data_IF_383293359111
#
_entry.id   IF_383293359111
#
_cell.length_a   1.000
_cell.length_b   1.000
_cell.length_c   1.000
_cell.angle_alpha   90.00
_cell.angle_beta   90.00
_cell.angle_gamma   90.00
#
_symmetry.space_group_name_H-M   'P 1'
#
loop_
_entity.id
_entity.type
_entity.pdbx_description
1 polymer ?
#
# COMPACT_ATOMS: atom_id res chain seq x y z
N UNK A 1 -29.85 23.27 -25.71
CA UNK A 1 -29.47 23.17 -24.47
C UNK A 1 -28.15 21.84 -24.47
N UNK A 2 -26.56 21.88 -24.17
CA UNK A 2 -25.96 21.35 -24.30
C UNK A 2 -26.40 20.64 -22.40
N UNK A 3 -27.45 19.44 -21.68
CA UNK A 3 -27.04 18.86 -20.54
C UNK A 3 -25.59 18.42 -20.69
N UNK A 4 -25.53 18.35 -19.60
CA UNK A 4 -24.19 17.47 -19.37
C UNK A 4 -24.66 16.41 -18.50
N UNK A 5 -24.23 15.24 -19.37
CA UNK A 5 -24.78 13.97 -18.81
C UNK A 5 -24.06 13.26 -18.00
N UNK A 6 -22.88 14.55 -17.34
CA UNK A 6 -22.07 14.06 -15.89
C UNK A 6 -22.66 12.86 -14.58
N UNK A 7 -23.65 12.93 -14.67
CA UNK A 7 -24.57 12.13 -13.34
C UNK A 7 -25.01 11.17 -13.72
N UNK A 8 -25.48 10.69 -14.95
CA UNK A 8 -25.92 9.74 -15.50
C UNK A 8 -25.13 8.39 -15.40
N UNK A 9 -23.89 8.44 -15.51
CA UNK A 9 -22.85 7.65 -16.00
C UNK A 9 -22.13 7.18 -14.45
N UNK A 10 -22.50 8.05 -13.80
CA UNK A 10 -21.80 7.97 -11.86
C UNK A 10 -22.89 6.47 -12.03
N UNK A 11 -23.55 5.70 -12.58
CA UNK A 11 -24.73 4.96 -11.46
C UNK A 11 -24.88 3.74 -12.88
N UNK A 12 -24.26 3.36 -13.41
CA UNK A 12 -24.35 2.04 -14.90
C UNK A 12 -25.01 1.23 -13.41
N UNK A 13 -26.07 0.17 -13.14
CA UNK A 13 -26.08 -1.12 -12.67
C UNK A 13 -25.66 -2.48 -13.12
N UNK A 14 -25.05 -1.83 -14.79
CA UNK A 14 -24.52 -2.53 -15.79
C UNK A 14 -22.73 -2.41 -15.86
N UNK A 15 -22.39 -1.83 -15.11
CA UNK A 15 -20.62 -1.28 -14.87
C UNK A 15 -20.37 -1.68 -13.46
N UNK A 16 -19.50 -2.56 -12.86
CA UNK A 16 -19.56 -2.58 -11.57
C UNK A 16 -18.19 -3.76 -11.28
N UNK A 17 -18.01 -3.18 -10.16
CA UNK A 17 -16.66 -3.56 -9.47
C UNK A 17 -17.21 -4.17 -7.68
N UNK A 18 -17.26 -5.06 -7.97
CA UNK A 18 -17.83 -5.50 -6.33
C UNK A 18 -16.83 -6.87 -5.93
N UNK A 19 -16.64 -6.60 -4.78
CA UNK A 19 -15.32 -7.50 -3.99
C UNK A 19 -16.21 -7.46 -2.33
N UNK A 20 -15.55 -8.96 -1.95
CA UNK A 20 -15.76 -9.30 -0.56
C UNK A 20 -15.00 -10.01 -0.43
N UNK A 21 -15.39 -10.23 1.17
CA UNK A 21 -14.12 -11.06 1.86
C UNK A 21 -14.49 -11.39 3.70
N UNK A 22 -13.71 -12.27 3.64
CA UNK A 22 -13.49 -13.28 4.85
C UNK A 22 -12.38 -13.26 5.26
N UNK A 23 -11.57 -12.74 6.85
CA UNK A 23 -10.17 -13.04 6.96
C UNK A 23 -10.24 -13.00 9.13
N UNK A 24 -9.45 -14.21 9.15
CA UNK A 24 -9.14 -15.16 10.10
C UNK A 24 -7.94 -14.58 10.38
N UNK A 25 -7.41 -14.14 11.30
CA UNK A 25 -6.18 -13.57 12.29
C UNK A 25 -6.20 -14.14 13.14
N UNK A 26 -5.19 -14.83 14.12
CA UNK A 26 -4.12 -15.14 15.14
C UNK A 26 -3.03 -13.95 15.06
N UNK A 27 -3.09 -13.17 16.42
CA UNK A 27 -1.80 -12.56 17.02
C UNK A 27 -1.38 -13.50 18.17
N UNK A 28 0.13 -13.33 18.24
CA UNK A 28 0.49 -13.45 19.71
C UNK A 28 1.81 -12.45 19.80
N UNK A 29 1.99 -12.20 20.80
CA UNK A 29 2.44 -11.31 21.68
C UNK A 29 4.39 -11.97 21.70
N UNK A 30 5.27 -11.66 21.04
CA UNK A 30 6.42 -12.44 21.74
C UNK A 30 6.78 -12.31 22.85
N UNK A 31 7.62 -13.13 23.25
CA UNK A 31 9.01 -12.16 24.60
C UNK A 31 10.12 -12.34 24.22
N UNK A 32 10.71 -13.08 23.37
CA UNK A 32 12.10 -12.64 22.45
C UNK A 32 11.93 -12.08 21.16
N UNK A 33 12.91 -11.03 20.72
CA UNK A 33 14.00 -10.36 21.87
C UNK A 33 13.56 -9.29 22.56
N UNK A 34 12.33 -9.16 22.73
CA UNK A 34 11.69 -8.00 23.48
C UNK A 34 10.32 -7.90 23.63
N UNK A 35 9.44 -7.34 24.59
CA UNK A 35 7.98 -7.50 24.24
C UNK A 35 7.26 -7.02 23.74
N UNK A 36 7.66 -6.21 22.18
CA UNK A 36 7.49 -5.37 21.92
C UNK A 36 7.05 -5.87 20.49
N UNK A 37 7.37 -7.37 20.32
CA UNK A 37 7.07 -8.04 19.18
C UNK A 37 5.60 -8.47 19.04
N UNK A 38 5.28 -8.55 18.20
CA UNK A 38 3.82 -9.54 17.45
C UNK A 38 4.44 -9.92 16.50
N UNK A 39 3.75 -11.35 16.64
CA UNK A 39 3.52 -12.43 15.50
C UNK A 39 2.28 -12.47 14.87
N UNK A 40 1.81 -12.36 13.66
CA UNK A 40 0.40 -12.58 13.27
C UNK A 40 0.46 -13.53 12.17
N UNK A 41 -0.80 -14.19 11.91
CA UNK A 41 -0.97 -15.66 11.38
C UNK A 41 -2.42 -15.22 10.64
N UNK A 42 -2.77 -14.76 8.94
CA UNK A 42 -3.70 -14.59 8.75
C UNK A 42 -4.26 -15.62 7.73
N UNK A 43 -5.61 -16.16 7.49
CA UNK A 43 -6.39 -16.96 6.34
C UNK A 43 -7.15 -16.00 6.24
N UNK A 44 -7.37 -15.91 5.00
CA UNK A 44 -8.48 -14.83 4.13
C UNK A 44 -8.97 -15.76 2.81
N UNK A 45 -10.07 -15.21 2.32
CA UNK A 45 -10.66 -15.89 1.42
C UNK A 45 -11.48 -14.44 0.90
N UNK A 46 -11.33 -14.12 -0.24
CA UNK A 46 -11.70 -12.69 -0.90
C UNK A 46 -12.18 -13.41 -2.58
N UNK A 47 -13.06 -12.39 -2.57
CA UNK A 47 -13.96 -12.47 -3.98
C UNK A 47 -14.01 -11.53 -4.82
N UNK A 48 -13.77 -11.04 -5.95
CA UNK A 48 -14.54 -10.18 -7.09
C UNK A 48 -15.03 -9.90 -8.16
N UNK A 49 -15.86 -9.40 -8.39
CA UNK A 49 -16.86 -9.80 -8.94
C UNK A 49 -17.17 -8.18 -10.28
N UNK A 50 -16.75 -8.63 -11.48
CA UNK A 50 -16.90 -7.28 -12.40
C UNK A 50 -17.46 -7.80 -13.48
N UNK A 51 -18.49 -6.47 -13.79
CA UNK A 51 -19.53 -6.22 -15.07
C UNK A 51 -19.08 -5.23 -15.64
N UNK A 52 -18.56 -5.37 -17.53
CA UNK A 52 -18.31 -3.73 -17.75
C UNK A 52 -17.48 -3.32 -17.01
N UNK A 53 -16.35 -3.98 -15.91
CA UNK A 53 -15.13 -3.31 -15.95
C UNK A 53 -14.34 -3.06 -16.35
N UNK A 54 -13.72 -1.41 -17.14
CA UNK A 54 -13.07 -0.92 -18.55
C UNK A 54 -11.85 -0.81 -17.39
N UNK A 55 -12.24 -0.36 -16.31
CA UNK A 55 -10.57 0.27 -15.50
C UNK A 55 -9.36 -0.64 -14.92
N UNK A 56 -10.12 -2.57 -15.13
CA UNK A 56 -8.85 -3.32 -14.90
C UNK A 56 -8.13 -3.66 -16.27
N UNK A 57 -7.52 -3.44 -16.62
CA UNK A 57 -6.54 -3.58 -18.09
C UNK A 57 -6.62 -4.98 -18.64
N UNK A 58 -6.57 -6.02 -17.25
CA UNK A 58 -7.12 -8.06 -17.78
C UNK A 58 -8.36 -8.34 -17.55
N UNK A 59 -9.28 -7.38 -17.14
CA UNK A 59 -10.37 -8.55 -16.65
C UNK A 59 -11.28 -7.37 -16.99
N UNK A 60 -12.30 -7.23 -17.99
CA UNK A 60 -13.73 -6.52 -17.95
C UNK A 60 -14.78 -6.99 -17.29
N UNK A 61 -15.17 -8.56 -17.50
CA UNK A 61 -16.26 -9.06 -16.78
C UNK A 61 -15.66 -10.85 -16.31
N UNK A 62 -16.33 -10.99 -15.13
CA UNK A 62 -16.05 -12.37 -14.50
C UNK A 62 -16.12 -12.34 -12.95
N UNK A 63 -15.87 -13.27 -12.49
CA UNK A 63 -15.31 -13.52 -11.13
C UNK A 63 -14.26 -14.08 -10.69
N UNK A 64 -13.47 -13.60 -9.67
CA UNK A 64 -12.07 -13.86 -9.41
C UNK A 64 -12.17 -14.51 -7.99
N UNK A 65 -11.21 -15.11 -8.01
CA UNK A 65 -11.35 -15.55 -6.16
C UNK A 65 -10.06 -16.01 -5.32
N UNK A 66 -9.51 -15.68 -4.19
CA UNK A 66 -8.50 -15.42 -3.62
C UNK A 66 -8.47 -16.22 -2.15
N UNK A 67 -7.53 -17.02 -2.27
CA UNK A 67 -7.38 -17.75 -1.00
C UNK A 67 -5.98 -17.25 -0.33
N UNK A 68 -5.96 -16.12 0.84
CA UNK A 68 -4.69 -15.41 1.27
C UNK A 68 -4.27 -16.24 2.31
N UNK A 69 -2.81 -17.00 2.74
CA UNK A 69 -2.46 -16.45 3.82
C UNK A 69 -1.44 -15.63 3.98
N UNK A 70 -1.48 -15.05 5.03
CA UNK A 70 -0.39 -14.16 5.62
C UNK A 70 0.26 -14.48 6.98
N UNK A 71 1.62 -13.82 6.93
CA UNK A 71 1.93 -13.74 8.20
C UNK A 71 2.97 -12.51 8.56
N UNK A 72 2.86 -11.49 9.31
CA UNK A 72 3.03 -10.71 9.97
C UNK A 72 4.01 -10.57 11.24
N UNK A 73 5.63 -10.02 10.67
CA UNK A 73 5.67 -9.94 12.11
C UNK A 73 6.05 -8.13 12.10
N UNK A 74 5.96 -7.63 13.37
CA UNK A 74 5.70 -6.35 13.79
C UNK A 74 6.59 -5.94 15.08
N UNK A 75 6.78 -5.38 15.13
CA UNK A 75 7.62 -4.41 16.63
C UNK A 75 6.98 -3.05 16.47
N UNK A 76 6.24 -2.72 17.75
CA UNK A 76 6.03 -1.03 17.71
C UNK A 76 6.71 -0.43 19.50
N UNK A 77 7.81 0.11 19.64
CA UNK A 77 8.41 0.74 20.97
C UNK A 77 7.98 2.22 20.85
N UNK A 78 6.79 2.78 20.03
CA UNK A 78 6.77 4.28 20.03
C UNK A 78 6.40 4.43 21.36
N UNK A 79 6.82 5.76 22.11
CA UNK A 79 6.44 6.45 23.32
C UNK A 79 5.06 7.07 22.81
N UNK A 80 4.51 7.87 22.13
CA UNK A 80 3.64 8.54 21.86
C UNK A 80 3.02 8.97 20.32
N UNK A 81 2.16 8.03 20.19
CA UNK A 81 1.42 8.24 18.88
C UNK A 81 1.48 10.02 18.60
N UNK A 82 1.12 10.75 18.84
CA UNK A 82 0.81 11.89 18.51
C UNK A 82 2.01 13.07 18.09
N UNK A 83 3.05 13.22 19.37
CA UNK A 83 4.24 13.28 19.04
C UNK A 83 5.27 12.38 19.44
N UNK A 84 5.54 11.55 18.26
CA UNK A 84 6.88 10.36 19.44
C UNK A 84 8.08 11.25 18.84
N UNK A 85 8.91 10.85 20.34
CA UNK A 85 10.09 11.54 20.44
C UNK A 85 11.05 10.68 20.23
N UNK A 86 10.80 9.21 20.99
CA UNK A 86 11.72 7.99 21.01
C UNK A 86 11.04 6.86 20.25
N UNK A 87 11.51 5.93 19.90
CA UNK A 87 11.25 4.63 20.01
C UNK A 87 11.37 4.22 17.77
N UNK A 88 10.97 2.99 17.86
CA UNK A 88 10.68 2.39 17.16
C UNK A 88 9.30 1.51 16.29
N UNK A 89 9.35 1.66 14.82
CA UNK A 89 8.27 0.79 14.66
C UNK A 89 8.85 0.42 13.38
N UNK A 90 8.86 -1.54 13.09
CA UNK A 90 8.94 -2.26 11.87
C UNK A 90 7.40 -3.31 11.84
N UNK A 91 7.41 -3.58 10.78
CA UNK A 91 6.46 -4.69 10.13
C UNK A 91 7.37 -5.21 8.50
N UNK A 92 7.52 -6.89 8.74
CA UNK A 92 7.97 -7.63 7.84
C UNK A 92 6.42 -7.94 7.99
N UNK A 93 5.68 -8.29 6.26
CA UNK A 93 4.28 -8.86 6.07
C UNK A 93 4.88 -9.62 4.92
N UNK A 94 4.81 -10.83 5.08
CA UNK A 94 4.57 -12.05 3.69
C UNK A 94 2.84 -12.79 3.78
N UNK A 95 2.18 -12.06 2.20
CA UNK A 95 1.07 -12.78 2.31
C UNK A 95 1.13 -13.56 0.49
N UNK A 96 0.76 -14.69 0.23
CA UNK A 96 0.53 -15.35 -0.86
C UNK A 96 -0.48 -16.07 -0.81
N UNK A 97 -0.80 -16.67 -1.92
CA UNK A 97 -1.99 -17.80 -2.31
C UNK A 97 -1.52 -18.92 -3.13
N UNK A 98 -2.04 -20.11 -2.68
CA UNK A 98 -1.41 -21.72 -3.01
C UNK A 98 -1.05 -21.31 -4.10
N UNK A 99 -0.16 -22.40 -4.83
CA UNK A 99 0.19 -21.95 -6.89
C UNK A 99 -0.50 -23.09 -6.86
N UNK A 100 -2.17 -22.98 -7.06
CA UNK A 100 -2.65 -23.39 -7.23
C UNK A 100 -2.47 -24.06 -9.40
N UNK A 101 -1.47 -23.08 -9.87
CA UNK A 101 -1.31 -22.98 -11.36
C UNK A 101 0.19 -23.69 -11.55
N UNK A 102 0.23 -24.39 -10.80
CA UNK A 102 1.44 -25.06 -10.75
C UNK A 102 1.27 -26.76 -10.66
N UNK A 103 0.48 -27.32 -10.31
CA UNK A 103 -0.30 -28.50 -10.08
C UNK A 103 -1.07 -28.64 -11.39
N UNK A 104 -1.23 -27.51 -12.00
CA UNK A 104 -2.64 -27.39 -12.97
C UNK A 104 -1.45 -28.14 -14.38
N UNK A 105 -2.66 -28.86 -14.97
CA UNK A 105 -2.37 -29.36 -16.62
C UNK A 105 -2.83 -28.44 -17.44
N UNK A 106 -2.93 -27.37 -17.65
CA UNK A 106 -3.71 -25.96 -18.11
C UNK A 106 -2.42 -25.65 -19.05
N UNK A 107 -2.46 -25.22 -19.94
CA UNK A 107 -1.33 -24.23 -20.93
C UNK A 107 -1.66 -22.59 -20.84
N UNK A 108 -0.77 -22.74 -19.64
CA UNK A 108 -0.98 -21.15 -19.16
C UNK A 108 -0.52 -20.50 -20.11
N UNK A 109 0.43 -20.21 -20.81
CA UNK A 109 0.99 -19.47 -21.88
C UNK A 109 0.17 -19.21 -22.85
N UNK A 110 -0.85 -20.27 -23.86
CA UNK A 110 -1.93 -20.02 -24.14
C UNK A 110 -2.92 -19.18 -24.18
N UNK A 111 -3.32 -19.15 -22.71
CA UNK A 111 -4.30 -18.68 -22.09
C UNK A 111 -3.75 -17.03 -22.19
N UNK A 112 -2.61 -16.80 -21.52
CA UNK A 112 -2.91 -15.50 -21.53
C UNK A 112 -2.45 -14.68 -22.53
N UNK A 113 -2.07 -15.11 -23.65
CA UNK A 113 -1.96 -14.30 -25.09
C UNK A 113 -3.24 -14.47 -25.98
N UNK A 114 -4.11 -15.26 -25.55
CA UNK A 114 -5.53 -15.17 -26.05
C UNK A 114 -6.02 -13.97 -25.12
N UNK A 115 -7.36 -12.82 -26.31
CA UNK A 115 -7.67 -12.15 -26.41
C UNK A 115 -9.22 -12.28 -25.82
N UNK A 116 -9.76 -13.42 -26.23
CA UNK A 116 -11.11 -13.85 -25.70
C UNK A 116 -11.74 -13.77 -24.54
N UNK A 117 -12.79 -13.37 -23.88
CA UNK A 117 -12.99 -13.02 -22.73
C UNK A 117 -13.37 -14.45 -21.95
N UNK A 118 -13.56 -15.65 -22.77
CA UNK A 118 -14.04 -16.89 -21.87
C UNK A 118 -12.27 -17.24 -21.72
N UNK A 119 -11.40 -17.26 -22.06
CA UNK A 119 -10.04 -17.44 -21.64
C UNK A 119 -9.42 -16.89 -20.68
N UNK A 120 -9.85 -15.35 -20.47
CA UNK A 120 -9.18 -13.87 -19.44
C UNK A 120 -10.62 -15.18 -18.61
N UNK A 121 -11.10 -15.04 -18.89
CA UNK A 121 -12.23 -15.12 -16.79
C UNK A 121 -11.54 -16.60 -16.85
N UNK A 122 -11.01 -17.52 -17.77
CA UNK A 122 -10.75 -19.01 -16.93
C UNK A 122 -9.00 -18.47 -16.35
N UNK A 123 -8.46 -17.46 -17.17
CA UNK A 123 -7.28 -17.01 -16.66
C UNK A 123 -6.95 -16.77 -15.14
N UNK A 124 -7.99 -15.79 -14.85
CA UNK A 124 -8.38 -15.19 -13.59
C UNK A 124 -9.11 -15.59 -12.95
N UNK A 125 -9.73 -16.61 -12.96
CA UNK A 125 -10.35 -17.44 -12.02
C UNK A 125 -10.13 -17.52 -10.68
N UNK A 126 -9.01 -17.92 -10.42
CA UNK A 126 -8.27 -17.76 -9.04
C UNK A 126 -6.96 -17.28 -9.45
N UNK A 127 -6.85 -16.40 -8.62
CA UNK A 127 -5.42 -15.50 -8.52
C UNK A 127 -4.51 -15.87 -7.71
N UNK A 128 -3.42 -15.95 -8.01
CA UNK A 128 -1.93 -16.26 -7.45
C UNK A 128 -1.13 -15.36 -7.33
N UNK A 129 -0.73 -15.07 -6.70
CA UNK A 129 0.82 -14.00 -6.21
C UNK A 129 1.14 -14.26 -4.84
N UNK A 130 2.61 -13.51 -4.87
CA UNK A 130 2.95 -13.27 -3.28
C UNK A 130 3.12 -11.95 -3.17
N UNK A 131 3.48 -11.71 -2.15
CA UNK A 131 3.64 -10.04 -1.81
C UNK A 131 4.29 -9.95 -0.34
N UNK A 132 5.68 -9.25 -0.69
CA UNK A 132 6.40 -8.89 0.46
C UNK A 132 6.16 -7.35 0.89
N UNK A 133 6.06 -7.55 1.98
CA UNK A 133 5.86 -5.78 2.54
C UNK A 133 7.63 -5.76 3.89
N UNK A 134 8.02 -4.65 3.68
CA UNK A 134 9.16 -3.87 4.60
C UNK A 134 8.41 -2.87 5.06
N UNK A 135 8.28 -2.46 6.43
CA UNK A 135 8.36 -0.88 6.62
C UNK A 135 8.81 -1.06 8.06
N UNK A 136 9.37 -0.05 7.84
CA UNK A 136 10.61 0.53 9.47
C UNK A 136 10.44 2.06 9.38
N UNK A 137 10.26 2.88 10.82
CA UNK A 137 10.34 4.11 11.58
C UNK A 137 11.22 4.12 12.80
N UNK A 138 12.02 5.10 12.54
CA UNK A 138 12.46 5.50 13.69
C UNK A 138 12.38 7.02 14.06
N UNK A 139 12.38 7.36 15.43
CA UNK A 139 12.06 8.08 15.76
C UNK A 139 13.71 8.97 16.87
N UNK A 140 14.20 9.48 16.96
CA UNK A 140 15.58 10.06 17.30
C UNK A 140 15.39 11.35 17.90
N UNK A 141 15.16 11.30 19.02
CA UNK A 141 15.43 12.96 19.68
C UNK A 141 17.14 13.66 19.39
N UNK A 142 16.79 14.55 18.94
CA UNK A 142 18.36 15.43 18.60
C UNK A 142 18.51 16.14 19.91
N UNK A 143 17.34 16.55 20.66
CA UNK A 143 17.26 17.35 21.94
C UNK A 143 17.26 16.63 23.09
N UNK A 144 17.22 17.02 24.45
CA UNK A 144 16.55 16.66 25.51
C UNK A 144 15.39 15.88 25.18
N UNK A 145 14.97 14.42 25.41
CA UNK A 145 13.98 13.84 25.23
C UNK A 145 13.12 14.08 25.82
N UNK A 146 13.15 14.83 26.95
CA UNK A 146 11.95 15.51 28.25
C UNK A 146 11.99 16.46 28.00
N UNK A 147 12.57 17.23 27.56
CA UNK A 147 12.92 18.70 26.82
C UNK A 147 11.41 19.18 26.52
N UNK A 148 10.75 20.33 26.59
CA UNK A 148 9.37 21.04 26.54
C UNK A 148 9.75 20.91 24.84
N UNK A 149 11.22 21.05 23.84
CA UNK A 149 10.98 21.61 22.60
C UNK A 149 12.00 20.82 22.18
N UNK A 150 11.61 19.22 21.81
CA UNK A 150 12.60 18.05 21.75
C UNK A 150 12.49 18.17 20.05
N UNK A 151 13.40 18.13 19.61
CA UNK A 151 13.69 18.03 17.98
C UNK A 151 13.78 16.48 17.88
N UNK A 152 13.18 16.19 17.17
CA UNK A 152 13.39 14.49 16.71
C UNK A 152 13.38 14.54 15.09
N UNK A 153 14.17 13.32 15.04
CA UNK A 153 14.40 13.08 13.27
C UNK A 153 13.70 11.76 13.35
N UNK A 154 12.66 11.67 12.43
CA UNK A 154 12.55 10.74 11.78
C UNK A 154 12.38 10.14 10.85
N UNK A 155 13.19 8.83 10.96
CA UNK A 155 13.37 8.11 9.26
C UNK A 155 12.39 6.65 8.98
N UNK A 156 11.91 6.64 7.82
CA UNK A 156 11.11 5.77 7.39
C UNK A 156 11.83 5.00 5.78
N UNK A 157 11.51 3.66 6.36
CA UNK A 157 11.98 2.94 4.60
C UNK A 157 10.62 1.96 4.32
N UNK A 158 10.09 1.88 3.71
CA UNK A 158 8.95 1.35 3.08
C UNK A 158 9.72 0.52 1.83
N UNK A 159 9.45 -0.96 1.57
CA UNK A 159 9.77 -2.18 0.47
C UNK A 159 8.26 -2.73 -0.07
N UNK A 160 7.68 -2.76 -1.11
CA UNK A 160 6.76 -3.37 -0.90
C UNK A 160 7.50 -4.22 -2.60
N UNK A 161 7.37 -6.07 -2.64
CA UNK A 161 7.15 -7.07 -3.61
C UNK A 161 6.14 -7.77 -4.08
N UNK A 162 6.03 -7.56 -5.07
CA UNK A 162 4.38 -8.26 -5.65
C UNK A 162 4.84 -9.12 -6.57
N UNK A 163 4.54 -10.21 -6.76
CA UNK A 163 5.08 -11.42 -7.94
C UNK A 163 4.48 -12.35 -7.69
N UNK A 164 4.51 -13.61 -8.44
CA UNK A 164 3.48 -14.67 -9.47
C UNK A 164 4.14 -15.84 -9.29
N UNK A 165 3.28 -17.10 -8.78
CA UNK A 165 4.21 -18.34 -8.87
C UNK A 165 4.12 -18.64 -10.07
N UNK A 166 3.50 -17.73 -10.87
CA UNK A 166 3.42 -18.66 -12.41
C UNK A 166 3.76 -17.23 -13.35
N UNK A 167 4.83 -16.84 -14.29
CA UNK A 167 5.04 -15.99 -15.19
C UNK A 167 4.13 -15.52 -15.72
N UNK A 168 3.01 -16.33 -16.00
CA UNK A 168 2.06 -15.98 -17.11
C UNK A 168 0.89 -16.01 -16.59
N UNK A 169 0.76 -15.94 -14.92
CA UNK A 169 -0.82 -15.15 -13.91
C UNK A 169 -0.17 -14.07 -13.68
N UNK A 170 -0.02 -13.05 -13.85
CA UNK A 170 -0.04 -12.07 -12.84
C UNK A 170 -1.13 -11.73 -12.32
N UNK A 171 -1.21 -11.04 -10.90
CA UNK A 171 -2.03 -10.94 -10.28
C UNK A 171 -2.85 -9.36 -10.54
N UNK A 172 -4.11 -9.39 -11.38
CA UNK A 172 -4.29 -7.47 -11.81
C UNK A 172 -4.79 -6.85 -10.52
N UNK A 173 -4.70 -7.59 -8.84
CA UNK A 173 -5.38 -7.13 -8.03
C UNK A 173 -4.01 -6.67 -6.64
N UNK A 174 -4.01 -6.46 -6.15
CA UNK A 174 -2.76 -6.35 -4.94
C UNK A 174 -1.55 -5.16 -5.75
N UNK A 175 -1.45 -4.82 -6.51
CA UNK A 175 -0.40 -3.86 -7.06
C UNK A 175 -0.42 -2.63 -6.04
N UNK A 176 0.35 -2.27 -6.32
CA UNK A 176 1.29 -0.86 -5.55
C UNK A 176 0.85 0.71 -6.99
N UNK A 177 0.33 1.04 -6.65
CA UNK A 177 -0.57 2.51 -6.88
C UNK A 177 1.00 3.61 -6.41
N UNK A 178 1.69 4.08 -6.73
CA UNK A 178 2.89 5.10 -6.62
C UNK A 178 3.00 6.90 -6.73
N UNK A 179 2.99 7.72 -5.61
CA UNK A 179 2.81 8.52 -6.06
C UNK A 179 1.92 9.47 -5.27
N UNK A 180 2.15 11.24 -5.21
CA UNK A 180 1.29 11.60 -4.64
C UNK A 180 0.86 11.82 -3.37
N UNK A 181 -0.32 11.97 -2.53
CA UNK A 181 -0.76 12.32 -1.35
C UNK A 181 -0.97 11.40 -0.72
N UNK A 182 -0.95 9.94 -1.20
CA UNK A 182 -1.43 8.72 -0.82
C UNK A 182 -3.39 8.68 -1.22
N UNK A 183 -4.22 9.36 -1.07
CA UNK A 183 -4.97 9.10 -1.14
C UNK A 183 -5.56 8.25 -2.48
N UNK A 184 -6.70 7.75 -2.44
CA UNK A 184 -7.26 6.95 -3.53
C UNK A 184 -7.68 7.85 -4.69
N UNK A 185 -7.75 7.57 -6.13
CA UNK A 185 -8.32 8.17 -6.78
C UNK A 185 -9.04 7.38 -7.69
N UNK A 186 -9.62 7.78 -8.98
CA UNK A 186 -10.42 6.95 -9.76
C UNK A 186 -9.87 6.00 -10.39
N UNK A 187 -8.44 5.65 -10.44
CA UNK A 187 -8.12 5.03 -10.89
C UNK A 187 -6.67 3.40 -9.77
N UNK A 188 -7.44 3.68 -8.27
CA UNK A 188 -6.63 2.81 -7.23
C UNK A 188 -7.57 1.82 -6.89
N UNK A 189 -8.47 1.27 -8.11
CA UNK A 189 -9.68 -0.27 -7.42
C UNK A 189 -8.93 -1.36 -7.03
N UNK A 190 -8.72 -2.06 -5.72
CA UNK A 190 -8.32 -3.08 -5.15
C UNK A 190 -6.55 -3.00 -5.78
N UNK A 191 -5.72 -1.90 -5.31
CA UNK A 191 -4.56 -1.28 -5.18
C UNK A 191 -4.48 -1.02 -3.96
N UNK A 192 -2.65 -0.97 -3.90
CA UNK A 192 -2.43 0.06 -2.24
C UNK A 192 -1.74 1.03 -2.73
N UNK A 193 -2.37 1.97 -2.26
CA UNK A 193 -1.86 3.51 -2.69
C UNK A 193 -0.51 3.62 -1.67
N UNK A 194 0.71 4.13 -2.31
CA UNK A 194 1.72 4.38 -1.49
C UNK A 194 2.29 6.11 -1.88
N UNK A 195 1.81 6.55 -0.93
CA UNK A 195 2.08 8.22 -1.04
C UNK A 195 3.84 8.37 -1.31
N UNK A 196 4.04 9.25 -2.61
CA UNK A 196 5.47 10.02 -2.15
C UNK A 196 5.20 11.53 -2.71
N UNK A 197 5.47 12.58 -2.08
CA UNK A 197 5.24 14.04 -1.86
C UNK A 197 6.03 14.23 -3.19
N UNK A 198 5.38 15.73 -3.29
CA UNK A 198 6.50 16.82 -4.86
C UNK A 198 5.59 15.37 -5.84
N UNK A 199 5.14 14.88 -6.17
CA UNK A 199 4.74 14.35 -7.17
C UNK A 199 3.03 13.63 -7.62
N UNK A 200 2.68 13.75 -8.50
CA UNK A 200 1.38 13.44 -8.80
C UNK A 200 0.89 12.10 -8.27
N UNK A 201 -0.99 12.13 -8.17
CA UNK A 201 -1.01 10.67 -7.70
C UNK A 201 -0.76 9.62 -8.65
N UNK A 202 -0.07 8.48 -8.38
CA UNK A 202 0.05 7.39 -9.09
C UNK A 202 1.22 7.68 -10.81
N UNK A 203 1.99 9.12 -10.31
CA UNK A 203 2.96 8.82 -11.50
C UNK A 203 4.06 8.39 -11.66
N UNK A 204 4.13 6.92 -10.97
CA UNK A 204 5.46 5.94 -11.38
C UNK A 204 4.79 4.79 -11.58
N UNK A 205 2.93 4.91 -11.47
CA UNK A 205 2.43 3.71 -11.53
C UNK A 205 1.20 4.21 -12.85
N UNK A 206 1.39 4.95 -13.95
CA UNK A 206 0.26 5.52 -14.85
C UNK A 206 -0.48 4.54 -15.15
N UNK A 207 -1.58 4.83 -15.69
CA UNK A 207 -3.07 3.57 -16.23
C UNK A 207 -2.23 2.67 -17.22
N UNK A 208 -2.56 1.13 -16.68
CA UNK A 208 -2.10 0.48 -17.16
C UNK A 208 -0.55 0.08 -17.19
N UNK A 209 -0.03 0.49 -16.26
CA UNK A 209 1.54 0.44 -15.84
C UNK A 209 1.59 -0.22 -14.30
N UNK A 210 1.24 -1.66 -14.08
CA UNK A 210 1.19 -1.81 -12.28
C UNK A 210 2.24 -1.66 -12.00
N UNK A 211 2.16 -0.84 -10.23
CA UNK A 211 3.34 -1.40 -9.64
C UNK A 211 3.40 -2.29 -8.98
N UNK A 212 4.64 -3.51 -9.07
CA UNK A 212 5.13 -4.82 -8.77
C UNK A 212 6.15 -4.55 -7.64
N UNK A 213 6.67 -3.78 -7.70
CA UNK A 213 7.48 -2.96 -6.67
C UNK A 213 7.54 -1.92 -6.41
N UNK A 214 8.16 -1.46 -5.36
CA UNK A 214 8.32 -0.16 -4.74
C UNK A 214 9.48 -0.02 -4.13
N UNK A 215 9.69 1.17 -3.92
CA UNK A 215 10.92 1.76 -2.38
C UNK A 215 10.49 3.17 -2.40
N UNK A 216 10.19 3.23 -0.66
CA UNK A 216 10.20 4.94 -0.20
C UNK A 216 11.25 4.85 0.48
N UNK A 217 11.66 5.88 0.79
CA UNK A 217 12.65 6.23 2.13
C UNK A 217 12.32 7.58 2.48
N UNK A 218 12.43 7.98 4.15
CA UNK A 218 11.78 9.45 4.28
C UNK A 218 12.67 9.72 5.60
N UNK A 219 12.80 10.87 5.59
CA UNK A 219 13.53 11.66 6.42
C UNK A 219 12.51 12.94 6.58
N UNK A 220 12.18 13.19 8.15
CA UNK A 220 11.50 13.70 8.81
C UNK A 220 12.08 15.06 9.94
N UNK A 221 12.32 16.18 9.94
CA UNK A 221 12.97 16.69 11.09
C UNK A 221 11.43 17.05 11.74
N UNK A 222 11.26 16.97 12.94
CA UNK A 222 10.07 17.61 13.40
C UNK A 222 10.03 18.40 14.86
N UNK A 223 9.47 19.51 14.86
CA UNK A 223 9.88 20.87 15.76
C UNK A 223 8.50 20.98 16.19
N UNK A 224 8.43 21.18 17.86
CA UNK A 224 7.12 21.15 18.61
C UNK A 224 6.71 22.42 18.77
N UNK A 225 5.11 23.02 18.80
CA UNK A 225 5.16 24.09 18.55
C UNK A 225 4.24 24.40 19.94
N UNK A 226 3.83 23.23 20.24
CA UNK A 226 2.13 22.84 20.76
C UNK A 226 2.06 21.40 21.33
N UNK A 227 1.96 21.20 22.72
CA UNK A 227 1.49 19.97 23.06
C UNK A 227 1.13 19.73 23.74
N UNK A 228 -0.43 20.02 23.85
CA UNK A 228 -1.19 20.23 24.84
C UNK A 228 -2.14 18.77 24.71
N UNK A 229 -3.28 18.49 25.90
CA UNK A 229 -4.53 17.54 25.09
C UNK A 229 -5.16 18.17 24.52
N UNK A 230 -5.53 19.84 24.55
CA UNK A 230 -6.45 20.20 23.65
C UNK A 230 -5.89 20.38 22.09
N UNK A 231 -4.87 20.25 21.81
CA UNK A 231 -4.30 20.53 20.29
C UNK A 231 -2.46 20.01 20.48
N UNK A 232 -2.32 19.36 19.66
CA UNK A 232 -0.53 18.91 18.83
C UNK A 232 -0.68 19.74 17.61
N UNK A 233 0.38 20.66 17.67
CA UNK A 233 0.84 21.26 16.52
C UNK A 233 2.26 21.01 16.07
N UNK A 234 2.88 20.67 15.27
CA UNK A 234 4.51 20.63 14.80
C UNK A 234 4.62 20.65 13.53
N UNK A 235 5.40 21.89 13.25
CA UNK A 235 5.69 22.07 11.80
C UNK A 235 6.68 21.19 11.68
N UNK A 236 7.65 20.26 10.36
CA UNK A 236 8.38 19.65 9.66
C UNK A 236 9.05 20.18 8.74
N UNK A 237 10.38 19.91 8.35
CA UNK A 237 10.91 19.63 7.44
C UNK A 237 11.08 17.99 6.56
N UNK A 238 11.19 17.92 5.30
CA UNK A 238 11.41 16.47 4.81
C UNK A 238 12.03 16.25 3.88
N UNK A 239 12.35 15.11 3.72
CA UNK A 239 13.42 14.95 2.51
C UNK A 239 12.65 13.41 2.04
N UNK A 240 12.06 13.13 0.70
CA UNK A 240 11.50 11.75 0.44
C UNK A 240 12.07 11.13 -0.95
N UNK A 241 12.41 9.99 -1.19
CA UNK A 241 13.04 9.22 -1.78
C UNK A 241 12.21 7.87 -2.47
N UNK A 242 11.89 7.86 -3.86
CA UNK A 242 11.17 6.75 -4.01
C UNK A 242 10.74 6.39 -5.22
N UNK A 243 10.53 5.04 -5.44
CA UNK A 243 10.29 4.77 -7.12
C UNK A 243 9.27 3.66 -7.07
N UNK A 244 9.04 2.85 -8.17
CA UNK A 244 8.07 2.23 -8.71
C UNK A 244 8.36 1.30 -9.91
N UNK A 245 8.33 0.08 -9.74
CA UNK A 245 8.55 -0.94 -11.11
C UNK A 245 7.76 -1.64 -11.52
N UNK A 246 7.27 -2.29 -12.75
CA UNK A 246 6.39 -3.05 -13.62
C UNK A 246 6.69 -4.52 -13.04
N UNK A 247 7.76 -4.50 -12.86
CA UNK A 247 8.34 -6.18 -12.25
C UNK A 247 9.00 -6.59 -11.17
N UNK A 248 9.45 -7.52 -10.56
CA UNK A 248 10.70 -7.95 -9.37
C UNK A 248 11.92 -7.47 -9.94
N UNK A 249 11.66 -8.26 -11.22
CA UNK A 249 13.22 -8.05 -12.07
C UNK A 249 13.93 -7.48 -12.28
N UNK A 250 13.35 -6.02 -12.55
CA UNK A 250 13.23 -5.04 -12.72
C UNK A 250 13.74 -4.34 -11.51
N UNK A 251 13.37 -4.67 -10.25
CA UNK A 251 13.50 -3.73 -8.97
C UNK A 251 15.14 -3.26 -8.95
N UNK A 252 15.36 -1.89 -8.63
CA UNK A 252 16.68 -1.38 -8.40
C UNK A 252 16.32 -0.43 -7.36
N UNK A 253 16.60 -0.34 -5.79
CA UNK A 253 16.43 -0.05 -4.81
C UNK A 253 16.37 1.51 -4.36
N UNK A 254 17.56 1.75 -5.46
CA UNK A 254 18.37 2.95 -4.93
C UNK A 254 18.41 3.62 -6.44
N UNK A 255 17.41 3.47 -7.78
CA UNK A 255 17.05 4.14 -8.44
C UNK A 255 15.56 4.90 -7.98
N UNK A 256 15.70 6.20 -7.26
CA UNK A 256 14.89 6.96 -6.71
C UNK A 256 15.07 8.55 -7.42
N UNK A 257 13.61 8.99 -7.20
CA UNK A 257 13.47 10.05 -7.47
C UNK A 257 13.07 10.61 -6.08
N UNK A 258 13.77 11.82 -5.77
CA UNK A 258 13.61 12.88 -5.00
C UNK A 258 12.91 13.72 -4.45
N UNK A 259 12.41 13.93 -3.82
CA UNK A 259 11.18 15.77 -3.13
C UNK A 259 11.59 15.92 -1.55
N UNK A 260 11.74 17.14 -1.66
CA UNK A 260 11.61 17.85 -0.53
C UNK A 260 11.03 19.10 -0.30
N UNK A 261 10.51 19.80 1.11
CA UNK A 261 9.24 19.80 1.67
C UNK A 261 9.51 20.67 3.08
N UNK A 262 8.67 21.14 3.58
CA UNK A 262 8.44 21.78 4.36
C UNK A 262 6.52 21.33 4.57
N UNK A 263 6.40 20.92 6.02
CA UNK A 263 4.90 20.92 6.46
C UNK A 263 4.63 21.34 7.72
N UNK A 264 3.20 21.20 7.46
CA UNK A 264 2.82 21.48 9.68
C UNK A 264 1.76 20.43 9.52
N UNK A 265 1.99 19.78 11.19
CA UNK A 265 0.98 18.83 11.71
C UNK A 265 -0.01 19.02 12.55
N UNK A 266 -1.66 19.32 12.07
CA UNK A 266 -2.08 19.62 13.41
C UNK A 266 -2.99 18.50 13.86
N UNK A 267 -3.19 17.90 15.45
CA UNK A 267 -4.08 17.16 15.71
C UNK A 267 -5.22 18.01 17.02
N UNK A 268 -6.55 17.69 16.34
CA UNK A 268 -7.16 18.15 17.21
C UNK A 268 -8.50 16.45 17.43
N UNK A 269 -8.50 16.63 19.21
CA UNK A 269 -9.25 15.77 19.47
C UNK A 269 -11.14 15.38 18.27
N UNK A 270 -11.34 16.45 17.95
CA UNK A 270 -12.66 16.49 17.12
C UNK A 270 -12.73 16.06 15.49
N UNK A 271 -11.32 16.64 15.55
CA UNK A 271 -10.70 16.34 14.06
C UNK A 271 -9.45 15.01 13.40
N UNK A 272 -9.54 15.00 14.63
CA UNK A 272 -7.82 13.87 14.05
C UNK A 272 -6.83 14.31 13.93
N UNK A 273 -5.80 14.19 12.92
CA UNK A 273 -4.54 14.50 12.21
C UNK A 273 -4.78 14.89 11.00
N UNK A 274 -4.49 16.31 11.33
CA UNK A 274 -4.39 17.03 9.59
C UNK A 274 -2.88 17.20 9.48
N UNK A 275 -2.82 17.11 8.31
CA UNK A 275 -0.87 17.50 7.28
C UNK A 275 -1.34 18.73 6.40
N UNK A 276 -0.31 19.36 5.96
CA UNK A 276 -0.71 20.32 4.85
C UNK A 276 1.21 20.54 4.70
N UNK A 277 1.42 20.05 3.36
CA UNK A 277 3.23 20.08 3.05
C UNK A 277 2.96 20.62 1.70
N UNK A 278 4.52 21.17 1.24
CA UNK A 278 4.64 22.11 0.64
C UNK A 278 6.05 22.06 -0.65
#
# INVERSE_FOLDING_TARGET
GYGNNYYEDAYDPNKYLQMGGVTIGFGKRLKWPDDYFTLTAELGYQWYSLKNWEYLYYMNNGTSNSLVLGLTLARNSIDNPLYTRRGSSFSLSFRFTPPASLFGKKNWKALSQATDEASKKELYKWIEYWKLKFQARTYTPLTDPDGRWTLVLMTRADIGLLGSWNRYLKSPFETFYVGGDGMSGSYTYATETIALRGYDNGQFTPYGSDGYAYTRFLMELHFPLMLSPSATIYPLAFIEAGNAWTSVSRFSPFDLKRSAGVGVRIFLPMLGMMGIDW
#
